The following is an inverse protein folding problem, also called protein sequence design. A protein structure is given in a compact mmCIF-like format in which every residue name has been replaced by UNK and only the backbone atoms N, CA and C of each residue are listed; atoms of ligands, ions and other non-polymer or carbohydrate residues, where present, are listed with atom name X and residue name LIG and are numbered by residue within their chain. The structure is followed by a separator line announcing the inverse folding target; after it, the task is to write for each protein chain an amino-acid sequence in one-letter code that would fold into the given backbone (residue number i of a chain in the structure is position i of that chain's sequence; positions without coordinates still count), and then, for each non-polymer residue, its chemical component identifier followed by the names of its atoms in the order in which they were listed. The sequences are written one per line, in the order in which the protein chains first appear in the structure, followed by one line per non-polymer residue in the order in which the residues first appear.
data_IF_943279917359
#
_entry.id   IF_943279917359
#
_cell.length_a   1.000
_cell.length_b   1.000
_cell.length_c   1.000
_cell.angle_alpha   90.00
_cell.angle_beta   90.00
_cell.angle_gamma   90.00
#
_symmetry.space_group_name_H-M   'P 1'
#
loop_
_entity.id
_entity.type
_entity.pdbx_description
1 polymer ?
#
# COMPACT_ATOMS: atom_id res chain seq x y z
N UNK A 1 7.32 -0.94 -12.25
CA UNK A 1 8.19 -0.13 -11.44
C UNK A 1 7.68 -1.49 -10.29
N UNK A 2 8.51 -2.04 -9.21
CA UNK A 2 8.09 -3.17 -8.26
C UNK A 2 7.07 -2.88 -7.51
N UNK A 3 6.40 -1.85 -7.18
CA UNK A 3 5.60 -1.47 -6.50
C UNK A 3 4.12 -1.75 -6.96
N UNK A 4 3.99 -1.22 -8.33
CA UNK A 4 2.97 -1.50 -9.02
C UNK A 4 2.55 -3.42 -9.45
N UNK A 5 3.98 -4.01 -9.60
CA UNK A 5 3.61 -5.45 -10.51
C UNK A 5 3.19 -5.76 -8.64
N UNK A 6 3.71 -5.72 -7.29
CA UNK A 6 3.23 -6.15 -6.11
C UNK A 6 2.21 -5.57 -5.69
N UNK A 7 1.52 -4.78 -6.03
CA UNK A 7 0.17 -4.37 -5.87
C UNK A 7 -1.14 -4.90 -7.15
N UNK A 8 -0.55 -5.50 -8.32
CA UNK A 8 -1.41 -6.44 -9.11
C UNK A 8 -1.66 -7.55 -8.38
N UNK A 9 -0.16 -8.17 -7.91
CA UNK A 9 -0.55 -9.60 -6.72
C UNK A 9 -0.62 -9.49 -5.51
N UNK A 10 -1.81 -8.52 -5.31
CA UNK A 10 -1.63 -8.41 -3.74
C UNK A 10 -2.48 -9.74 -3.23
N UNK A 11 -3.56 -10.13 -3.90
CA UNK A 11 -4.01 -11.22 -3.36
C UNK A 11 -3.85 -12.59 -3.53
N UNK A 12 -2.03 -12.87 -4.22
CA UNK A 12 -1.62 -14.03 -4.20
C UNK A 12 -0.40 -14.22 -4.41
N UNK A 13 0.41 -14.11 -2.80
CA UNK A 13 1.32 -13.91 -2.48
C UNK A 13 2.36 -15.07 -3.22
N UNK A 14 3.07 -14.60 -3.92
CA UNK A 14 4.39 -15.96 -3.94
C UNK A 14 5.73 -15.49 -2.38
N UNK A 15 5.69 -16.59 -2.15
CA UNK A 15 6.70 -16.51 -0.51
C UNK A 15 7.78 -17.38 -1.16
N UNK A 16 8.32 -17.82 -2.30
CA UNK A 16 8.98 -18.41 -2.92
C UNK A 16 10.05 -17.20 -3.54
N UNK A 17 11.33 -17.49 -2.92
CA UNK A 17 12.29 -16.15 -3.49
C UNK A 17 12.36 -16.39 -4.72
N UNK A 18 12.67 -17.46 -5.06
CA UNK A 18 13.12 -17.98 -6.94
C UNK A 18 12.19 -17.57 -7.78
N UNK A 19 10.64 -18.37 -7.80
CA UNK A 19 9.19 -17.83 -8.18
C UNK A 19 8.96 -16.56 -8.27
N UNK A 20 9.23 -15.47 -6.99
CA UNK A 20 9.26 -14.39 -6.67
C UNK A 20 9.98 -13.21 -7.68
N UNK A 21 11.33 -13.61 -7.72
CA UNK A 21 12.12 -13.24 -8.76
C UNK A 21 11.45 -13.46 -10.14
N UNK A 22 10.95 -14.72 -10.68
CA UNK A 22 11.03 -14.78 -12.19
C UNK A 22 9.76 -13.88 -12.06
N UNK A 23 8.71 -14.04 -11.32
CA UNK A 23 7.54 -13.35 -11.57
C UNK A 23 7.77 -11.62 -11.38
N UNK A 24 8.52 -10.89 -11.01
CA UNK A 24 9.18 -10.01 -10.77
C UNK A 24 9.81 -9.06 -12.21
N UNK A 25 10.70 -10.32 -12.42
CA UNK A 25 11.29 -9.73 -14.17
C UNK A 25 10.16 -9.87 -15.56
N UNK A 26 9.69 -10.99 -15.37
CA UNK A 26 8.24 -11.47 -16.14
C UNK A 26 7.13 -10.26 -16.42
N UNK A 27 6.93 -9.69 -15.10
CA UNK A 27 5.82 -8.86 -14.85
C UNK A 27 6.33 -7.24 -16.10
N UNK A 28 8.27 -7.13 -15.29
CA UNK A 28 8.13 -5.48 -16.07
C UNK A 28 9.91 -5.81 -16.37
N UNK A 29 10.61 -6.13 -17.46
CA UNK A 29 11.89 -6.18 -17.83
C UNK A 29 12.90 -5.17 -17.31
N UNK A 30 12.16 -3.83 -17.17
CA UNK A 30 13.01 -3.23 -16.03
C UNK A 30 13.46 -3.35 -14.64
N UNK A 31 12.97 -4.68 -13.80
CA UNK A 31 13.07 -5.59 -12.82
C UNK A 31 14.01 -6.41 -12.94
N UNK A 32 14.46 -6.42 -14.48
CA UNK A 32 15.63 -7.67 -14.17
C UNK A 32 16.86 -7.55 -13.60
N UNK A 33 17.05 -8.64 -12.69
CA UNK A 33 18.45 -8.66 -11.68
C UNK A 33 18.56 -7.65 -10.89
N UNK A 34 17.12 -7.06 -10.42
CA UNK A 34 16.78 -6.37 -9.32
C UNK A 34 17.35 -7.09 -7.73
N UNK A 35 16.17 -8.14 -8.06
CA UNK A 35 16.15 -8.97 -6.54
C UNK A 35 17.51 -9.25 -6.07
N UNK A 36 18.41 -9.96 -6.87
CA UNK A 36 20.00 -9.92 -6.77
C UNK A 36 20.38 -8.69 -6.66
N UNK A 37 20.45 -8.01 -7.15
CA UNK A 37 21.31 -6.24 -6.69
C UNK A 37 21.03 -6.13 -5.17
N UNK A 38 19.69 -6.74 -4.77
CA UNK A 38 19.42 -6.28 -3.22
C UNK A 38 19.57 -7.24 -2.25
N UNK A 39 19.27 -8.28 -3.10
CA UNK A 39 20.58 -9.40 -2.07
C UNK A 39 21.50 -9.13 -1.95
N UNK A 40 22.34 -9.10 -2.70
CA UNK A 40 23.93 -8.86 -2.94
C UNK A 40 23.91 -7.44 -1.72
N UNK A 41 23.68 -6.44 -2.63
CA UNK A 41 23.70 -5.19 -0.99
C UNK A 41 23.33 -5.10 0.28
N UNK A 42 22.24 -6.19 0.64
CA UNK A 42 21.31 -6.16 1.94
C UNK A 42 22.28 -7.58 2.64
N UNK A 43 22.79 -8.62 1.89
CA UNK A 43 23.58 -10.15 2.61
C UNK A 43 24.96 -10.12 2.49
N UNK A 44 25.40 -10.18 3.72
CA UNK A 44 27.12 -9.75 3.89
C UNK A 44 27.44 -11.34 2.92
N UNK A 45 28.60 -11.23 2.29
CA UNK A 45 29.22 -12.45 1.38
C UNK A 45 29.57 -13.83 2.92
N UNK A 46 30.29 -12.95 3.70
CA UNK A 46 30.67 -14.13 4.73
C UNK A 46 29.83 -14.65 5.70
N UNK A 47 28.23 -14.64 5.15
CA UNK A 47 26.97 -15.44 5.94
C UNK A 47 26.87 -16.94 5.44
N UNK A 48 26.41 -17.95 6.00
CA UNK A 48 26.55 -19.38 5.70
C UNK A 48 25.69 -19.54 4.87
N UNK A 49 25.59 -20.43 3.96
CA UNK A 49 24.44 -21.27 2.93
C UNK A 49 22.75 -21.24 3.20
N UNK A 50 22.40 -21.76 4.40
CA UNK A 50 21.49 -21.65 5.13
C UNK A 50 20.58 -20.30 5.76
N UNK A 51 21.88 -19.29 6.27
CA UNK A 51 21.41 -17.80 6.47
C UNK A 51 21.46 -16.84 5.10
N UNK A 52 22.10 -17.51 4.16
CA UNK A 52 21.66 -17.01 2.64
C UNK A 52 19.94 -17.13 2.23
N UNK A 53 20.18 -17.94 1.97
CA UNK A 53 18.46 -18.65 1.73
C UNK A 53 16.73 -17.67 2.47
N UNK A 54 17.25 -17.59 4.21
CA UNK A 54 16.88 -16.51 4.91
C UNK A 54 17.36 -15.43 4.98
N UNK A 55 17.93 -14.84 4.55
CA UNK A 55 17.86 -13.58 4.10
C UNK A 55 17.75 -13.22 2.67
N UNK A 56 16.89 -13.87 1.49
CA UNK A 56 16.53 -13.88 0.53
C UNK A 56 15.30 -13.91 0.55
N UNK A 57 14.71 -14.79 1.80
CA UNK A 57 13.16 -14.42 2.10
C UNK A 57 13.13 -13.12 2.59
N UNK A 58 13.51 -13.14 3.56
CA UNK A 58 13.67 -11.49 4.49
C UNK A 58 13.15 -10.33 3.44
N UNK A 59 14.31 -10.14 2.65
CA UNK A 59 13.87 -9.14 1.46
C UNK A 59 13.12 -9.18 0.31
N UNK A 60 12.36 -10.64 0.12
CA UNK A 60 11.28 -10.28 -0.58
C UNK A 60 10.14 -10.02 0.31
N UNK A 61 10.38 -10.15 2.13
CA UNK A 61 8.83 -9.68 2.38
C UNK A 61 9.34 -8.11 2.62
N UNK A 62 10.56 -7.98 2.42
CA UNK A 62 10.65 -6.41 2.98
C UNK A 62 9.84 -5.90 1.41
N UNK A 63 10.58 -6.50 -0.06
CA UNK A 63 9.49 -5.58 -1.18
C UNK A 63 8.31 -5.86 -0.92
N UNK A 64 7.57 -6.61 -0.29
CA UNK A 64 6.28 -6.55 0.08
C UNK A 64 6.11 -5.40 1.11
N UNK A 65 6.59 -5.25 2.07
CA UNK A 65 6.28 -4.18 3.02
C UNK A 65 6.21 -3.07 1.86
N UNK A 66 7.23 -2.90 1.28
CA UNK A 66 7.40 -1.57 1.01
C UNK A 66 6.36 -1.12 -0.42
N UNK A 67 6.31 -1.91 -0.96
CA UNK A 67 5.30 -2.03 -1.87
C UNK A 67 3.57 -1.51 -0.78
N UNK A 68 3.47 -2.42 0.11
CA UNK A 68 2.07 -2.12 0.94
C UNK A 68 1.95 -0.56 1.66
N UNK A 69 3.14 -0.39 1.70
CA UNK A 69 3.58 0.82 2.69
C UNK A 69 2.89 1.98 1.94
N UNK A 70 3.91 1.83 0.88
CA UNK A 70 3.72 3.07 -1.21
C UNK A 70 2.36 2.88 -1.27
N UNK A 71 1.53 1.72 -1.15
CA UNK A 71 0.37 2.07 -2.00
C UNK A 71 -1.03 2.24 -0.60
N UNK A 72 -0.55 2.33 0.77
CA UNK A 72 -1.33 2.85 1.86
C UNK A 72 -1.12 3.76 1.31
N UNK A 73 0.04 4.78 1.71
CA UNK A 73 0.39 6.02 1.22
C UNK A 73 -0.56 6.96 0.30
N UNK A 74 -0.53 6.15 -0.71
CA UNK A 74 -0.82 6.76 -2.04
C UNK A 74 -2.69 6.86 -1.54
N UNK A 75 -3.62 5.72 -0.86
CA UNK A 75 -4.76 5.82 -1.26
C UNK A 75 -5.01 6.66 0.53
N UNK A 76 -4.20 6.92 1.08
CA UNK A 76 -4.36 7.51 1.99
C UNK A 76 -4.12 8.86 1.99
N UNK A 77 -2.75 9.74 0.82
CA UNK A 77 -3.14 10.55 0.54
C UNK A 77 -4.49 11.31 -0.21
N UNK A 78 -4.81 10.32 -1.10
CA UNK A 78 -6.01 10.51 -2.33
C UNK A 78 -7.30 10.71 -1.21
N UNK A 79 -7.20 10.33 -0.35
CA UNK A 79 -8.65 10.35 1.20
C UNK A 79 -8.50 11.60 1.38
N UNK A 80 -6.73 12.04 1.82
CA UNK A 80 -7.28 13.69 2.09
C UNK A 80 -7.59 14.47 1.49
N UNK A 81 -6.96 14.27 -0.01
CA UNK A 81 -7.50 15.45 -1.26
C UNK A 81 -8.68 15.30 -0.71
N UNK A 82 -9.71 14.31 -1.32
CA UNK A 82 -11.10 14.24 -0.99
C UNK A 82 -11.86 14.32 -0.48
N UNK A 83 -11.23 14.32 0.92
CA UNK A 83 -11.99 15.26 1.86
C UNK A 83 -11.58 16.59 2.01
N UNK A 84 -10.86 17.30 1.41
CA UNK A 84 -10.31 18.71 1.46
C UNK A 84 -11.45 19.22 0.69
N UNK A 85 -11.13 18.61 -0.46
CA UNK A 85 -12.15 18.90 -1.77
C UNK A 85 -13.90 19.38 -1.07
N UNK A 86 -14.50 18.03 -0.19
CA UNK A 86 -15.42 17.85 -0.10
C UNK A 86 -15.44 19.22 1.19
N UNK A 87 -15.03 18.94 2.10
CA UNK A 87 -14.61 20.42 2.60
C UNK A 87 -14.81 21.46 2.11
N UNK A 88 -14.07 21.99 1.09
CA UNK A 88 -14.02 23.26 0.31
C UNK A 88 -15.59 23.39 -0.68
N UNK A 89 -16.31 22.54 -0.26
CA UNK A 89 -17.54 22.71 -0.80
C UNK A 89 -17.81 22.19 -2.57
N UNK A 90 -16.79 21.23 -3.23
CA UNK A 90 -16.40 20.80 -4.27
C UNK A 90 -18.59 19.77 -4.46
N UNK A 91 -18.61 19.40 -5.10
CA UNK A 91 -19.70 18.58 -5.40
C UNK A 91 -19.57 17.29 -5.70
N UNK A 92 -20.02 16.41 -5.78
CA UNK A 92 -19.75 14.99 -5.63
C UNK A 92 -19.33 14.81 -7.19
N UNK A 93 -19.77 15.50 -8.53
CA UNK A 93 -19.20 14.98 -9.68
C UNK A 93 -17.49 16.07 -9.75
N UNK A 94 -17.80 16.74 -8.88
CA UNK A 94 -15.85 17.57 -9.11
C UNK A 94 -15.06 16.26 -8.70
N UNK A 95 -15.58 15.82 -7.17
CA UNK A 95 -14.16 14.78 -6.67
C UNK A 95 -14.45 13.63 -7.10
N UNK A 96 -15.90 13.07 -8.01
CA UNK A 96 -15.52 11.81 -8.89
C UNK A 96 -14.94 11.99 -10.45
N UNK A 97 -14.24 13.37 -11.02
CA UNK A 97 -13.91 14.04 -11.34
C UNK A 97 -12.57 13.85 -11.25
N UNK A 98 -12.11 14.29 -10.43
CA UNK A 98 -10.54 14.36 -9.57
C UNK A 98 -10.11 13.33 -9.48
N UNK A 99 -11.11 12.52 -8.87
CA UNK A 99 -11.24 10.19 -8.81
C UNK A 99 -10.79 9.99 -10.21
N UNK A 100 -11.32 9.91 -11.19
CA UNK A 100 -10.92 9.65 -12.35
C UNK A 100 -9.78 9.90 -13.00
N UNK A 101 -9.44 10.96 -12.78
CA UNK A 101 -7.95 11.59 -13.32
C UNK A 101 -6.41 10.97 -12.12
N UNK A 102 -7.05 10.16 -11.24
CA UNK A 102 -6.25 9.68 -9.97
C UNK A 102 -5.77 10.47 -9.06
N UNK A 103 -6.39 11.53 -9.03
CA UNK A 103 -5.91 12.55 -8.20
C UNK A 103 -6.07 12.58 -6.21
N UNK A 104 -7.72 12.45 -6.24
CA UNK A 104 -8.82 11.85 -5.47
C UNK A 104 -9.08 10.39 -4.81
N UNK A 105 -9.76 10.18 -3.85
CA UNK A 105 -10.66 9.21 -3.22
C UNK A 105 -12.37 9.71 -4.48
N UNK A 106 -12.77 8.61 -4.38
CA UNK A 106 -13.95 8.71 -4.97
C UNK A 106 -15.33 9.17 -3.62
N UNK A 107 -15.80 9.95 -4.58
CA UNK A 107 -17.28 10.57 -3.26
C UNK A 107 -17.80 9.59 -2.49
N UNK A 108 -17.96 8.47 -2.88
CA UNK A 108 -18.48 7.44 -1.67
C UNK A 108 -17.51 7.11 -0.45
N UNK A 109 -16.54 6.82 -0.96
CA UNK A 109 -15.12 7.06 0.27
C UNK A 109 -15.07 8.02 1.10
N UNK A 110 -15.11 8.78 0.56
CA UNK A 110 -14.81 10.07 1.31
C UNK A 110 -16.04 10.09 2.06
N UNK A 111 -17.51 10.27 1.37
CA UNK A 111 -18.68 10.48 2.26
C UNK A 111 -18.81 9.30 3.15
N UNK A 112 -18.37 8.12 3.18
CA UNK A 112 -18.20 6.70 4.32
C UNK A 112 -17.11 7.13 5.16
N UNK A 113 -16.26 7.76 5.15
CA UNK A 113 -15.34 7.79 5.88
C UNK A 113 -15.72 8.77 7.09
N UNK A 114 -16.57 9.70 6.50
CA UNK A 114 -16.57 10.93 7.23
C UNK A 114 -17.98 10.68 7.73
N UNK A 115 -19.00 9.84 7.77
CA UNK A 115 -20.19 8.83 7.99
C UNK A 115 -19.45 7.86 8.95
N UNK A 116 -18.29 7.07 8.76
CA UNK A 116 -17.40 6.44 10.14
C UNK A 116 -16.73 7.35 11.23
N UNK A 117 -16.22 8.87 11.00
CA UNK A 117 -15.91 9.16 11.79
C UNK A 117 -17.14 10.26 12.84
N UNK A 118 -18.44 10.28 12.34
CA UNK A 118 -19.26 10.54 12.70
C UNK A 118 -20.13 9.77 13.78
N UNK A 119 -19.85 9.02 13.46
CA UNK A 119 -20.41 7.25 14.51
C UNK A 119 -19.55 7.26 15.44
N UNK A 120 -18.28 7.15 15.38
CA UNK A 120 -17.23 6.98 15.84
C UNK A 120 -17.25 8.36 17.34
N UNK A 121 -17.53 9.31 16.53
CA UNK A 121 -17.25 10.37 17.87
C UNK A 121 -18.81 10.26 18.82
N UNK A 122 -19.91 10.10 18.12
CA UNK A 122 -21.26 9.82 19.18
C UNK A 122 -21.17 8.47 20.43
N UNK A 123 -20.61 7.56 19.36
CA UNK A 123 -20.05 6.59 20.10
C UNK A 123 -19.30 6.70 21.54
N UNK A 124 -18.13 7.62 21.19
CA UNK A 124 -17.33 8.46 22.33
C UNK A 124 -17.92 9.15 23.20
N UNK A 125 -18.75 10.15 23.05
CA UNK A 125 -19.94 10.88 23.18
C UNK A 125 -20.47 9.76 24.35
N UNK A 126 -21.21 9.16 24.27
CA UNK A 126 -22.01 7.99 24.62
C UNK A 126 -21.21 7.22 25.97
N UNK A 127 -20.41 6.92 25.88
CA UNK A 127 -19.13 5.99 26.50
C UNK A 127 -19.11 7.11 27.81
N UNK A 128 -18.65 8.02 27.18
CA UNK A 128 -18.11 9.17 28.35
C UNK A 128 -19.10 9.48 28.75
N UNK A 129 -20.06 9.67 28.67
CA UNK A 129 -21.31 10.44 29.50
C UNK A 129 -22.15 9.18 29.73
N UNK A 130 -21.67 7.76 29.96
CA UNK A 130 -22.11 6.92 30.51
C UNK A 130 -21.17 6.27 32.02
N UNK A 131 -19.89 6.46 31.58
CA UNK A 131 -18.41 6.59 32.92
C UNK A 131 -18.42 7.86 34.18
N UNK A 132 -19.51 8.52 33.82
CA UNK A 132 -19.91 9.96 34.66
C UNK A 132 -21.33 9.91 35.07
#
# INVERSE_FOLDING_TARGET
MLTKVLYEQRGNLELNPTHFKQMIEKADSHLQGLFDKLVKALVPDNRSAYNKVKARKTIMSLCYIMAGMRNKFVNDFKLEVGLYLSASGATCAAIDTMNSIGFSAYYTTVNNFKCKIANEHLLNIRKFLSEH
#
